data_IF_297328706162
#
_entry.id   IF_297328706162
#
_cell.length_a   1.000
_cell.length_b   1.000
_cell.length_c   1.000
_cell.angle_alpha   90.00
_cell.angle_beta   90.00
_cell.angle_gamma   90.00
#
_symmetry.space_group_name_H-M   'P 1'
#
loop_
_entity.id
_entity.type
_entity.pdbx_description
1 polymer ?
#
# COMPACT_ATOMS: atom_id res chain seq x y z
N UNK A 1 19.84 27.77 -23.12
CA UNK A 1 19.93 26.80 -23.87
C UNK A 1 19.16 25.42 -23.88
N UNK A 2 18.06 25.39 -24.76
CA UNK A 2 16.96 24.27 -24.79
C UNK A 2 17.13 22.76 -24.95
N UNK A 3 17.39 22.39 -23.74
CA UNK A 3 17.57 20.90 -23.27
C UNK A 3 16.38 20.27 -23.60
N UNK A 4 16.30 19.65 -24.62
CA UNK A 4 15.28 18.53 -25.01
C UNK A 4 15.62 17.13 -24.11
N UNK A 5 14.69 16.98 -23.24
CA UNK A 5 15.01 15.80 -22.54
C UNK A 5 14.81 15.02 -23.99
N UNK A 6 16.23 13.71 -23.85
CA UNK A 6 16.25 13.05 -24.80
C UNK A 6 15.39 11.58 -24.74
N UNK A 7 14.47 11.79 -25.02
CA UNK A 7 13.24 10.77 -25.28
C UNK A 7 13.16 9.41 -25.36
N UNK A 8 14.58 8.75 -25.93
CA UNK A 8 15.17 7.38 -26.03
C UNK A 8 15.95 6.64 -24.92
N UNK A 9 16.43 7.93 -23.28
CA UNK A 9 16.56 7.38 -22.28
C UNK A 9 15.00 6.89 -21.32
N UNK A 10 14.58 7.58 -21.07
CA UNK A 10 12.82 7.51 -21.13
C UNK A 10 12.48 6.14 -21.43
N UNK A 11 12.17 6.00 -22.55
CA UNK A 11 11.67 4.66 -23.55
C UNK A 11 12.69 3.45 -22.81
N UNK A 12 13.73 3.44 -22.92
CA UNK A 12 15.01 2.73 -22.42
C UNK A 12 14.77 2.39 -21.15
N UNK A 13 14.13 3.21 -20.15
CA UNK A 13 14.29 2.79 -18.36
C UNK A 13 12.66 2.64 -18.50
N UNK A 14 11.59 2.56 -19.57
CA UNK A 14 10.61 2.44 -19.48
C UNK A 14 10.38 0.54 -19.92
N UNK A 15 11.60 -0.05 -20.75
CA UNK A 15 11.59 -0.95 -21.05
C UNK A 15 12.20 -1.70 -20.38
N UNK A 16 13.12 -1.38 -19.41
CA UNK A 16 13.55 -1.83 -18.24
C UNK A 16 12.73 -2.32 -17.35
N UNK A 17 12.02 -1.46 -16.75
CA UNK A 17 10.41 -1.48 -16.22
C UNK A 17 9.21 -2.81 -16.99
N UNK A 18 9.02 -2.45 -17.90
CA UNK A 18 8.55 -3.48 -18.79
C UNK A 18 9.12 -5.16 -18.62
N UNK A 19 10.40 -5.35 -18.70
CA UNK A 19 11.14 -5.92 -18.14
C UNK A 19 11.07 -6.53 -17.17
N UNK A 20 11.44 -5.62 -15.99
CA UNK A 20 11.12 -6.33 -14.29
C UNK A 20 9.46 -6.76 -14.60
N UNK A 21 8.71 -6.12 -14.92
CA UNK A 21 7.35 -6.83 -15.24
C UNK A 21 7.26 -8.03 -15.90
N UNK A 22 7.88 -7.97 -16.90
CA UNK A 22 8.44 -9.26 -17.55
C UNK A 22 8.45 -10.99 -17.21
N UNK A 23 9.35 -10.40 -15.88
CA UNK A 23 9.93 -11.93 -15.30
C UNK A 23 8.98 -11.70 -13.92
N UNK A 24 8.27 -11.14 -13.95
CA UNK A 24 7.30 -11.08 -12.77
C UNK A 24 5.84 -11.96 -13.63
N UNK A 25 5.61 -12.52 -14.82
CA UNK A 25 5.02 -12.87 -15.72
C UNK A 25 4.86 -14.31 -15.81
N UNK A 26 6.79 -15.21 -15.79
CA UNK A 26 6.98 -16.46 -15.74
C UNK A 26 6.57 -16.78 -14.57
N UNK A 27 5.47 -17.53 -14.01
CA UNK A 27 5.12 -18.83 -13.22
C UNK A 27 3.92 -19.07 -12.98
N UNK A 28 3.27 -19.67 -13.48
CA UNK A 28 2.20 -21.19 -12.87
C UNK A 28 0.51 -20.72 -12.80
N UNK A 29 -0.17 -21.67 -13.04
CA UNK A 29 -1.69 -21.87 -12.94
C UNK A 29 -1.78 -22.64 -12.11
N UNK A 30 -3.20 -22.43 -11.24
CA UNK A 30 -4.01 -22.93 -10.85
C UNK A 30 -5.60 -22.36 -11.26
N UNK A 31 -6.21 -23.03 -11.85
CA UNK A 31 -7.67 -22.93 -12.11
C UNK A 31 -8.52 -22.94 -10.88
N UNK A 32 -8.75 -21.41 -10.25
CA UNK A 32 -9.48 -20.86 -9.27
C UNK A 32 -10.96 -21.16 -9.64
N UNK A 33 -11.89 -21.82 -9.05
CA UNK A 33 -13.37 -21.72 -9.15
C UNK A 33 -13.99 -20.28 -9.75
N UNK A 34 -14.24 -20.23 -10.27
CA UNK A 34 -14.32 -18.75 -10.81
C UNK A 34 -15.86 -18.32 -10.19
N UNK A 35 -16.35 -18.60 -8.53
CA UNK A 35 -17.26 -18.27 -7.94
C UNK A 35 -17.60 -17.11 -7.38
N UNK A 36 -18.29 -16.04 -7.14
CA UNK A 36 -18.23 -15.04 -6.47
C UNK A 36 -19.64 -15.37 -6.14
N UNK A 37 -19.70 -14.57 -4.35
CA UNK A 37 -20.46 -14.18 -3.17
C UNK A 37 -21.27 -12.85 -2.89
N UNK A 38 -22.22 -12.48 -2.68
CA UNK A 38 -22.30 -11.32 -1.58
C UNK A 38 -23.81 -11.56 -0.91
N UNK A 39 -23.85 -10.88 0.25
CA UNK A 39 -25.50 -10.33 0.48
C UNK A 39 -25.79 -9.19 0.47
N UNK A 40 -27.36 -9.09 0.07
CA UNK A 40 -28.02 -7.88 0.26
C UNK A 40 -28.00 -7.01 0.90
N UNK A 41 -27.93 -6.09 1.43
CA UNK A 41 -27.36 -5.40 2.88
C UNK A 41 -28.49 -3.90 2.45
N UNK A 42 -29.16 -3.98 1.19
CA UNK A 42 -30.56 -3.12 1.52
C UNK A 42 -32.07 -3.56 2.11
N UNK A 43 -32.19 -3.12 2.84
CA UNK A 43 -33.73 -3.27 3.59
C UNK A 43 -34.67 -3.42 2.62
N UNK A 44 -34.60 -2.29 1.58
CA UNK A 44 -35.52 -1.74 0.67
C UNK A 44 -35.71 -3.16 -0.23
N UNK A 45 -34.62 -3.28 -0.89
CA UNK A 45 -33.99 -4.36 -1.90
C UNK A 45 -34.89 -5.62 -1.37
N UNK A 46 -34.21 -6.25 -0.29
CA UNK A 46 -34.18 -7.53 0.31
C UNK A 46 -36.13 -8.05 0.77
N UNK A 47 -36.59 -6.69 1.18
CA UNK A 47 -38.72 -6.54 1.24
C UNK A 47 -38.77 -6.88 -0.33
N UNK A 48 -38.77 -6.23 -1.23
CA UNK A 48 -39.03 -5.89 -2.52
C UNK A 48 -39.09 -7.18 -3.28
N UNK A 49 -37.64 -7.73 -3.42
CA UNK A 49 -37.37 -8.96 -4.01
C UNK A 49 -38.11 -10.38 -3.11
N UNK A 50 -38.38 -10.60 -1.96
CA UNK A 50 -38.70 -11.45 -1.26
C UNK A 50 -40.38 -11.56 -1.74
N UNK A 51 -40.58 -10.36 -1.48
CA UNK A 51 -42.39 -10.36 -1.88
C UNK A 51 -42.67 -10.59 -3.37
N UNK A 52 -41.86 -10.16 -3.95
CA UNK A 52 -42.12 -10.55 -5.60
C UNK A 52 -41.98 -12.17 -5.57
N UNK A 53 -41.12 -12.54 -5.10
CA UNK A 53 -40.40 -14.37 -4.88
C UNK A 53 -41.46 -15.20 -4.40
N UNK A 54 -42.63 -14.52 -3.14
CA UNK A 54 -43.54 -15.22 -2.65
C UNK A 54 -44.80 -15.03 -3.54
N UNK A 55 -44.75 -14.03 -3.88
CA UNK A 55 -46.19 -13.61 -4.75
C UNK A 55 -46.10 -14.96 -6.10
N UNK A 56 -45.08 -14.90 -6.35
CA UNK A 56 -44.73 -15.72 -7.77
C UNK A 56 -44.72 -17.59 -7.74
N UNK A 57 -44.53 -17.70 -5.71
CA UNK A 57 -45.00 -19.05 -5.92
C UNK A 57 -46.51 -19.03 -5.35
N UNK A 58 -47.21 -18.09 -4.73
CA UNK A 58 -48.60 -17.96 -4.86
C UNK A 58 -49.31 -18.69 -6.31
N UNK A 59 -48.75 -17.43 -6.94
CA UNK A 59 -49.35 -17.64 -8.60
C UNK A 59 -49.35 -18.93 -9.07
N UNK A 60 -48.12 -19.54 -8.79
CA UNK A 60 -48.01 -20.93 -9.05
C UNK A 60 -48.19 -22.26 -8.18
N UNK A 61 -49.18 -21.91 -7.25
CA UNK A 61 -49.14 -22.67 -6.49
C UNK A 61 -47.89 -23.89 -5.79
N UNK A 62 -46.98 -22.98 -5.61
CA UNK A 62 -45.74 -23.67 -4.69
C UNK A 62 -45.45 -23.14 -3.98
N UNK A 63 -46.40 -22.03 -3.11
CA UNK A 63 -45.75 -21.79 -1.62
C UNK A 63 -45.90 -22.81 -0.29
N UNK A 64 -46.62 -23.50 -0.81
CA UNK A 64 -46.81 -24.70 0.40
C UNK A 64 -45.34 -25.13 0.60
N UNK A 65 -44.46 -25.15 -0.30
CA UNK A 65 -43.20 -25.94 -0.54
C UNK A 65 -41.76 -24.85 -0.32
N UNK A 66 -42.34 -23.63 0.33
CA UNK A 66 -41.54 -22.77 0.76
C UNK A 66 -41.22 -22.24 2.24
N UNK A 67 -39.85 -22.08 2.05
CA UNK A 67 -39.33 -21.85 3.47
C UNK A 67 -38.93 -20.42 4.00
N UNK A 68 -39.29 -19.15 2.84
CA UNK A 68 -38.44 -18.30 2.82
C UNK A 68 -39.05 -17.30 3.74
N UNK A 69 -38.98 -16.43 4.44
CA UNK A 69 -39.70 -15.34 5.07
C UNK A 69 -39.70 -14.10 4.86
N UNK A 70 -40.65 -13.05 4.67
CA UNK A 70 -40.35 -11.58 4.17
C UNK A 70 -38.75 -10.83 4.76
N UNK A 71 -38.56 -11.38 6.45
CA UNK A 71 -37.59 -10.97 7.20
C UNK A 71 -36.42 -11.37 6.61
N UNK A 72 -36.18 -12.40 5.83
CA UNK A 72 -34.93 -13.22 5.24
C UNK A 72 -33.90 -12.15 4.85
N UNK A 73 -32.33 -12.41 4.68
CA UNK A 73 -31.85 -11.47 3.89
C UNK A 73 -31.23 -12.25 2.82
N UNK A 74 -30.99 -11.90 1.30
CA UNK A 74 -30.57 -12.60 -0.16
C UNK A 74 -29.09 -12.80 0.17
N UNK A 75 -28.88 -13.59 -0.26
CA UNK A 75 -27.63 -14.13 -0.65
C UNK A 75 -27.62 -14.78 -2.00
N UNK A 76 -26.70 -13.63 -2.54
CA UNK A 76 -26.16 -14.17 -4.61
C UNK A 76 -25.12 -14.66 -4.07
N UNK A 77 -25.16 -15.82 -5.51
CA UNK A 77 -23.87 -16.62 -5.93
C UNK A 77 -23.95 -16.64 -7.70
N UNK A 78 -22.77 -15.93 -8.17
CA UNK A 78 -22.39 -15.90 -9.99
C UNK A 78 -21.62 -16.97 -9.37
N UNK A 79 -21.30 -17.17 -11.34
CA UNK A 79 -20.66 -18.34 -11.68
C UNK A 79 -19.75 -17.42 -12.98
N UNK A 80 -18.47 -17.63 -13.40
CA UNK A 80 -18.28 -16.91 -14.32
C UNK A 80 -18.11 -17.77 -15.94
N UNK A 81 -18.73 -18.19 -16.53
CA UNK A 81 -18.51 -18.74 -17.59
C UNK A 81 -18.02 -17.98 -19.13
N UNK A 82 -17.01 -18.00 -19.11
CA UNK A 82 -16.17 -17.27 -20.08
C UNK A 82 -16.78 -15.43 -19.67
N UNK A 83 -17.11 -14.55 -20.79
CA UNK A 83 -17.01 -13.44 -20.28
C UNK A 83 -18.73 -12.98 -20.01
N UNK A 84 -19.41 -14.47 -19.04
CA UNK A 84 -20.72 -13.72 -19.33
C UNK A 84 -20.21 -14.41 -17.55
N UNK A 85 -20.86 -13.14 -16.53
CA UNK A 85 -22.06 -13.51 -14.97
C UNK A 85 -23.26 -14.40 -15.10
N UNK A 86 -22.87 -15.30 -14.68
CA UNK A 86 -24.56 -16.28 -14.22
C UNK A 86 -24.53 -16.39 -13.20
N UNK A 87 -26.05 -16.36 -12.63
CA UNK A 87 -26.35 -16.55 -11.11
C UNK A 87 -26.69 -17.85 -11.37
N UNK A 88 -25.59 -18.45 -10.33
CA UNK A 88 -25.26 -19.58 -9.75
C UNK A 88 -26.44 -20.47 -8.37
N UNK A 89 -26.58 -19.65 -7.91
CA UNK A 89 -27.38 -19.54 -6.53
C UNK A 89 -27.68 -18.40 -5.74
N UNK A 90 -29.06 -18.88 -4.90
CA UNK A 90 -29.75 -17.71 -4.80
C UNK A 90 -29.93 -18.40 -2.72
N UNK A 91 -29.78 -17.91 -2.23
CA UNK A 91 -29.97 -18.10 -0.68
C UNK A 91 -30.72 -17.55 0.27
N UNK A 92 -31.54 -17.31 1.00
CA UNK A 92 -32.27 -16.89 2.16
C UNK A 92 -31.89 -17.16 3.89
N UNK A 93 -31.07 -15.85 4.14
CA UNK A 93 -31.00 -15.99 5.41
C UNK A 93 -31.48 -15.36 6.96
N UNK A 94 -31.69 -16.19 7.40
CA UNK A 94 -32.52 -15.67 8.88
C UNK A 94 -31.99 -15.18 9.71
N UNK A 95 -32.03 -14.05 9.96
CA UNK A 95 -31.06 -13.55 10.94
C UNK A 95 -30.65 -13.88 12.58
N UNK A 96 -32.40 -14.28 13.24
CA UNK A 96 -32.64 -14.41 14.16
C UNK A 96 -32.39 -15.85 14.49
N UNK A 97 -32.37 -16.94 13.71
CA UNK A 97 -32.26 -18.48 13.56
C UNK A 97 -30.83 -18.89 13.33
N UNK A 98 -30.38 -18.11 12.61
CA UNK A 98 -29.00 -18.26 11.47
C UNK A 98 -29.36 -19.71 10.68
N UNK A 99 -30.23 -19.89 10.21
CA UNK A 99 -30.52 -20.65 9.21
C UNK A 99 -30.27 -20.10 7.49
N UNK A 100 -30.11 -20.98 6.71
CA UNK A 100 -30.29 -20.97 5.72
C UNK A 100 -31.11 -21.19 4.44
N UNK A 101 -32.04 -21.13 4.16
CA UNK A 101 -32.98 -21.16 3.24
C UNK A 101 -32.94 -21.43 1.72
N UNK A 102 -33.31 -21.97 0.76
CA UNK A 102 -32.98 -22.04 -0.50
C UNK A 102 -34.42 -21.32 -1.37
N UNK A 103 -33.75 -20.57 -2.48
CA UNK A 103 -34.89 -20.09 -3.30
C UNK A 103 -35.19 -21.22 -4.49
N UNK A 104 -36.85 -21.08 -4.58
CA UNK A 104 -36.68 -22.20 -6.09
C UNK A 104 -35.98 -21.68 -7.13
N UNK A 105 -35.52 -21.81 -7.74
CA UNK A 105 -34.28 -21.14 -8.98
C UNK A 105 -35.17 -21.19 -10.02
N UNK A 106 -36.00 -21.83 -10.33
CA UNK A 106 -37.31 -21.91 -11.59
C UNK A 106 -38.01 -20.85 -11.65
N UNK A 107 -38.27 -20.22 -10.26
CA UNK A 107 -39.37 -19.25 -9.62
C UNK A 107 -38.57 -18.26 -9.80
N UNK A 108 -37.50 -18.13 -9.17
CA UNK A 108 -36.60 -17.04 -9.22
C UNK A 108 -36.31 -16.58 -10.65
N UNK A 109 -36.15 -17.21 -11.76
CA UNK A 109 -35.89 -16.98 -13.51
C UNK A 109 -37.02 -16.42 -13.78
N UNK A 110 -38.29 -16.58 -13.28
CA UNK A 110 -39.96 -15.96 -13.70
C UNK A 110 -40.15 -14.25 -12.84
N UNK A 111 -39.05 -13.78 -12.51
CA UNK A 111 -39.34 -12.35 -11.84
C UNK A 111 -39.09 -11.41 -12.67
N UNK A 112 -38.57 -11.66 -13.99
CA UNK A 112 -38.22 -10.99 -14.67
C UNK A 112 -36.82 -10.14 -14.92
N UNK A 113 -36.54 -9.69 -16.20
CA UNK A 113 -34.62 -9.05 -16.24
C UNK A 113 -34.41 -8.05 -15.21
N UNK A 114 -35.23 -7.26 -15.15
CA UNK A 114 -35.23 -5.87 -14.69
C UNK A 114 -34.56 -6.28 -12.99
N UNK A 115 -35.35 -6.84 -12.40
CA UNK A 115 -35.26 -7.06 -10.69
C UNK A 115 -33.84 -8.20 -10.20
N UNK A 116 -33.87 -9.04 -11.53
CA UNK A 116 -33.02 -10.07 -11.73
C UNK A 116 -31.29 -9.33 -11.88
N UNK A 117 -31.33 -8.64 -12.64
CA UNK A 117 -30.13 -7.55 -12.98
C UNK A 117 -29.70 -6.71 -11.89
N UNK A 118 -31.06 -5.99 -10.94
CA UNK A 118 -30.50 -4.98 -9.47
C UNK A 118 -29.91 -6.10 -8.93
N UNK A 119 -30.40 -7.34 -8.78
CA UNK A 119 -29.50 -8.27 -7.47
C UNK A 119 -28.33 -8.71 -8.32
N UNK A 120 -28.20 -8.29 -9.16
CA UNK A 120 -26.75 -8.73 -9.90
C UNK A 120 -25.54 -8.16 -10.17
N UNK A 121 -27.09 -6.43 -10.01
CA UNK A 121 -25.55 -5.32 -10.39
C UNK A 121 -25.20 -5.03 -8.81
N UNK A 122 -24.00 -4.61 -8.62
CA UNK A 122 -22.84 -4.03 -7.93
C UNK A 122 -23.38 -2.51 -6.84
N UNK A 123 -24.28 -2.29 -8.28
CA UNK A 123 -24.54 -0.71 -7.77
C UNK A 123 -25.16 -0.54 -6.20
N UNK A 124 -25.72 -1.78 -5.10
CA UNK A 124 -26.82 -1.32 -4.33
C UNK A 124 -25.69 -1.64 -3.09
N UNK A 125 -26.05 -1.36 -1.66
CA UNK A 125 -25.72 -2.06 -0.65
C UNK A 125 -25.80 -3.08 -0.20
N UNK A 126 -24.23 -3.86 -0.13
CA UNK A 126 -23.69 -5.34 -0.03
C UNK A 126 -23.23 -5.76 1.69
N UNK A 127 -23.06 -6.81 1.75
CA UNK A 127 -22.29 -6.96 3.12
C UNK A 127 -20.95 -8.09 2.99
N UNK A 128 -20.27 -8.48 3.82
CA UNK A 128 -19.02 -10.06 3.58
C UNK A 128 -20.60 -11.00 3.95
N UNK A 129 -19.91 -12.05 3.44
CA UNK A 129 -20.44 -13.37 3.40
C UNK A 129 -19.42 -13.81 4.28
N UNK A 130 -19.79 -14.18 5.81
CA UNK A 130 -18.68 -15.10 6.93
C UNK A 130 -18.54 -16.73 6.61
N UNK A 131 -17.51 -17.45 7.02
CA UNK A 131 -17.27 -18.16 6.82
C UNK A 131 -18.03 -19.53 6.45
N UNK A 132 -19.06 -19.00 8.03
CA UNK A 132 -20.43 -20.21 7.79
C UNK A 132 -21.33 -19.54 6.66
N UNK A 133 -21.32 -18.46 6.26
CA UNK A 133 -22.25 -18.53 5.57
C UNK A 133 -21.48 -18.89 3.70
N UNK A 134 -20.31 -18.82 3.51
CA UNK A 134 -19.96 -19.19 2.78
C UNK A 134 -19.85 -20.83 2.24
N UNK A 135 -19.92 -21.94 3.21
CA UNK A 135 -19.94 -23.05 3.42
C UNK A 135 -21.47 -23.56 3.08
N UNK A 136 -22.64 -22.45 3.96
CA UNK A 136 -23.61 -22.79 3.25
C UNK A 136 -24.46 -22.46 1.37
N UNK A 137 -23.07 -21.58 1.18
CA UNK A 137 -23.07 -21.28 -0.79
C UNK A 137 -22.45 -22.48 -1.04
N UNK A 138 -21.72 -23.72 -0.24
CA UNK A 138 -20.67 -24.30 -0.86
C UNK A 138 -19.47 -23.69 -1.33
N UNK A 139 -19.11 -22.50 -1.09
CA UNK A 139 -17.97 -22.13 -1.38
C UNK A 139 -16.95 -22.04 -0.54
N UNK A 140 -15.57 -22.29 -0.80
CA UNK A 140 -14.60 -22.42 -0.14
C UNK A 140 -13.46 -21.21 -0.18
N UNK A 141 -13.66 -20.19 -1.47
CA UNK A 141 -12.93 -19.08 -1.64
C UNK A 141 -13.65 -17.98 -0.46
N UNK A 142 -12.93 -17.24 -0.05
CA UNK A 142 -12.86 -15.99 0.92
C UNK A 142 -13.11 -15.19 -0.16
N UNK A 143 -14.20 -14.38 0.15
CA UNK A 143 -14.61 -13.08 -0.59
C UNK A 143 -14.81 -11.98 0.58
N UNK A 144 -13.52 -11.73 0.53
CA UNK A 144 -13.64 -10.01 1.19
C UNK A 144 -14.25 -9.25 -0.10
N UNK A 145 -15.39 -8.85 0.12
CA UNK A 145 -16.30 -7.61 -0.27
C UNK A 145 -15.63 -6.44 0.78
N UNK A 146 -15.16 -5.62 -0.08
CA UNK A 146 -14.49 -4.46 0.52
C UNK A 146 -15.14 -3.02 0.09
N UNK A 147 -16.80 -2.94 -0.16
CA UNK A 147 -17.20 -2.35 -0.51
C UNK A 147 -18.22 -1.99 -0.14
N UNK A 148 -19.48 -2.38 1.06
CA UNK A 148 -19.72 -2.14 2.31
C UNK A 148 -18.76 -0.93 2.64
N UNK A 149 -19.94 0.60 2.87
CA UNK A 149 -19.09 1.60 3.47
C UNK A 149 -18.59 1.34 4.52
N UNK A 150 -16.89 1.27 4.19
CA UNK A 150 -15.63 0.38 4.61
C UNK A 150 -15.98 0.78 5.93
N UNK A 151 -15.83 0.01 7.25
CA UNK A 151 -15.09 0.00 8.24
C UNK A 151 -13.73 0.37 8.02
N UNK A 152 -13.32 1.64 8.07
CA UNK A 152 -11.93 2.42 8.15
C UNK A 152 -10.87 1.21 8.10
N UNK A 153 -10.79 0.18 8.98
CA UNK A 153 -10.36 -0.34 9.65
C UNK A 153 -9.86 -1.35 8.74
N UNK A 154 -10.74 -2.08 7.73
CA UNK A 154 -10.85 -3.08 7.09
C UNK A 154 -10.25 -2.43 5.49
N UNK A 155 -9.99 -1.10 5.19
CA UNK A 155 -9.35 -0.46 4.23
C UNK A 155 -7.96 -0.25 4.09
N UNK A 156 -7.68 0.24 6.12
CA UNK A 156 -6.51 0.72 6.59
C UNK A 156 -5.88 -0.82 6.36
N UNK A 157 -6.20 -1.73 7.09
CA UNK A 157 -5.84 -3.02 7.02
C UNK A 157 -5.23 -3.76 5.78
N UNK A 158 -5.86 -3.05 4.39
CA UNK A 158 -5.47 -3.31 2.93
C UNK A 158 -3.85 -2.67 2.79
N UNK A 159 -3.80 -1.34 3.06
CA UNK A 159 -2.68 -0.51 2.93
C UNK A 159 -1.82 -0.28 3.72
N UNK A 160 -1.65 -0.36 5.10
CA UNK A 160 -0.66 -0.30 6.21
C UNK A 160 -0.38 -1.49 6.41
N UNK A 161 -1.10 -2.30 7.08
CA UNK A 161 -1.31 -3.45 7.90
C UNK A 161 -1.34 -4.62 7.18
N UNK A 162 -0.14 -5.38 7.30
CA UNK A 162 -0.11 -6.97 6.63
C UNK A 162 -0.91 -7.50 7.69
N UNK A 163 -1.31 -8.98 7.18
CA UNK A 163 -2.38 -9.60 8.25
C UNK A 163 -2.15 -10.59 8.36
N UNK A 164 -0.72 -10.68 8.29
CA UNK A 164 0.33 -12.69 8.44
C UNK A 164 0.85 -12.05 9.89
N UNK A 165 1.18 -12.89 10.48
CA UNK A 165 1.73 -13.24 11.32
C UNK A 165 3.27 -13.13 11.42
N UNK A 166 4.16 -13.35 10.58
CA UNK A 166 5.28 -13.31 10.57
C UNK A 166 5.35 -12.83 8.53
N UNK A 167 6.15 -11.59 8.51
CA UNK A 167 6.64 -10.87 7.21
C UNK A 167 8.36 -10.77 7.41
N UNK A 168 8.69 -11.03 6.20
CA UNK A 168 9.96 -10.81 5.89
C UNK A 168 10.28 -10.55 4.28
N UNK A 169 10.78 -9.33 4.18
CA UNK A 169 11.51 -8.75 3.05
C UNK A 169 12.62 -8.05 2.81
N UNK A 170 13.19 -8.59 1.31
CA UNK A 170 14.53 -8.19 0.84
C UNK A 170 14.38 -6.77 0.95
N UNK A 171 13.50 -6.30 1.17
CA UNK A 171 13.66 -4.84 1.13
C UNK A 171 14.24 -4.52 2.71
N UNK A 172 14.22 -5.32 3.31
CA UNK A 172 15.16 -5.12 4.82
C UNK A 172 13.70 -4.62 5.82
N UNK A 173 12.38 -5.10 5.43
CA UNK A 173 11.51 -5.22 6.40
C UNK A 173 11.40 -6.17 6.89
N UNK A 174 10.84 -6.54 8.27
CA UNK A 174 10.66 -7.39 8.79
C UNK A 174 9.36 -7.17 10.18
N UNK A 175 7.94 -7.71 9.47
CA UNK A 175 7.03 -7.45 10.98
C UNK A 175 6.82 -8.96 11.55
N UNK A 176 6.47 -9.03 12.91
CA UNK A 176 6.01 -10.09 13.59
C UNK A 176 5.26 -9.71 14.39
N UNK A 177 3.79 -10.28 14.51
CA UNK A 177 2.67 -9.95 14.99
C UNK A 177 2.00 -11.27 16.01
N UNK A 178 1.87 -11.36 17.17
CA UNK A 178 0.52 -12.22 17.65
C UNK A 178 -0.52 -12.45 17.72
N UNK A 179 -0.67 -13.70 17.43
CA UNK A 179 -2.17 -14.50 16.84
C UNK A 179 -2.89 -13.67 17.64
N UNK A 180 -2.92 -13.73 18.96
CA UNK A 180 -4.30 -13.23 19.70
C UNK A 180 -4.10 -11.64 20.64
N UNK A 181 -3.40 -10.26 19.74
CA UNK A 181 -2.89 -9.53 20.20
C UNK A 181 -2.77 -8.32 18.53
N UNK A 182 -3.58 -7.05 18.85
CA UNK A 182 -3.20 -5.99 17.95
C UNK A 182 -1.51 -5.73 17.46
N UNK A 183 -1.05 -6.43 18.35
CA UNK A 183 0.35 -5.49 18.65
C UNK A 183 1.44 -6.53 17.52
N UNK A 184 2.40 -5.21 17.01
CA UNK A 184 3.24 -6.31 16.24
C UNK A 184 5.05 -5.43 16.26
N UNK A 185 5.56 -6.13 16.33
CA UNK A 185 7.20 -5.86 16.24
C UNK A 185 7.44 -5.75 14.61
N UNK A 186 8.04 -4.54 14.31
CA UNK A 186 8.67 -4.02 13.30
C UNK A 186 9.78 -3.71 12.98
N UNK A 187 10.49 -4.27 12.14
CA UNK A 187 11.50 -3.95 11.62
C UNK A 187 11.31 -3.06 9.95
N UNK A 188 12.25 -1.97 10.02
CA UNK A 188 12.13 -1.28 8.80
C UNK A 188 13.05 -0.52 8.60
N UNK A 189 13.33 0.05 7.18
CA UNK A 189 14.76 1.11 6.84
C UNK A 189 14.09 1.90 6.43
N UNK A 190 14.25 3.12 6.31
CA UNK A 190 13.42 4.42 6.18
C UNK A 190 12.74 4.77 6.74
N UNK A 191 12.37 6.16 6.08
CA UNK A 191 11.09 6.91 7.14
C UNK A 191 10.26 7.49 5.47
N UNK A 192 9.59 6.72 4.71
CA UNK A 192 9.54 6.85 3.64
C UNK A 192 8.57 7.69 3.25
N UNK A 193 7.70 8.09 4.17
CA UNK A 193 6.52 9.10 4.13
C UNK A 193 7.66 10.86 4.06
N UNK A 194 8.41 10.75 5.32
CA UNK A 194 9.21 11.75 4.96
C UNK A 194 10.31 12.18 3.78
N UNK A 195 9.79 11.29 2.40
CA UNK A 195 10.95 10.99 1.88
C UNK A 195 12.51 10.60 2.19
N UNK A 196 12.85 10.19 3.12
CA UNK A 196 13.84 9.59 3.38
C UNK A 196 13.79 8.19 3.01
N UNK A 197 14.26 8.06 2.45
CA UNK A 197 13.88 6.23 1.70
C UNK A 197 14.98 5.35 1.97
N UNK A 198 15.03 3.90 1.64
CA UNK A 198 15.76 2.97 2.51
C UNK A 198 17.22 3.23 1.26
N UNK A 199 17.15 3.83 0.36
CA UNK A 199 18.10 3.77 -0.70
C UNK A 199 19.57 4.88 -0.20
N UNK A 200 19.20 5.98 0.50
CA UNK A 200 19.83 7.14 1.22
C UNK A 200 19.92 7.24 2.59
N UNK A 201 18.77 6.69 3.46
CA UNK A 201 18.46 6.72 4.83
C UNK A 201 19.32 6.11 5.92
N UNK A 202 20.20 6.53 6.55
CA UNK A 202 21.51 6.23 7.05
C UNK A 202 20.55 5.59 8.45
N UNK A 203 18.90 4.78 8.43
CA UNK A 203 18.60 4.43 9.78
C UNK A 203 17.92 3.08 9.75
N UNK A 204 17.91 2.33 10.35
CA UNK A 204 16.75 1.35 10.13
C UNK A 204 15.87 1.61 11.79
N UNK A 205 14.60 1.10 11.76
CA UNK A 205 13.78 1.57 12.53
C UNK A 205 13.09 0.20 13.12
N UNK A 206 13.15 0.19 14.59
CA UNK A 206 12.76 -0.85 15.29
C UNK A 206 11.62 -0.65 16.20
N UNK A 207 10.85 -1.26 16.36
CA UNK A 207 9.19 -0.42 16.66
C UNK A 207 8.72 -1.90 17.43
N UNK A 208 7.37 -1.01 17.76
CA UNK A 208 6.13 -2.05 18.41
C UNK A 208 5.25 -1.25 17.93
N UNK A 209 4.33 -1.63 16.84
CA UNK A 209 2.93 -0.97 16.77
C UNK A 209 1.95 -2.02 16.66
N UNK A 210 1.11 -1.18 17.01
CA UNK A 210 -0.95 -1.92 16.56
C UNK A 210 -1.17 -1.26 15.36
N UNK A 211 -2.52 -1.60 15.44
CA UNK A 211 -3.73 -0.95 14.15
C UNK A 211 -3.67 0.60 14.02
N UNK A 212 -3.22 1.41 14.96
CA UNK A 212 -3.46 2.96 14.56
C UNK A 212 -2.09 3.19 15.40
N UNK A 213 -0.95 2.74 15.84
CA UNK A 213 0.11 3.49 16.09
C UNK A 213 1.45 2.70 16.62
N UNK A 214 2.39 3.28 16.22
CA UNK A 214 4.02 2.49 16.29
C UNK A 214 4.70 3.46 17.23
N UNK A 215 5.31 3.26 17.81
CA UNK A 215 6.88 3.72 18.45
C UNK A 215 7.92 2.81 18.36
N UNK A 216 8.92 3.61 17.96
CA UNK A 216 10.18 3.07 17.87
C UNK A 216 11.57 3.66 18.09
N UNK A 217 12.44 2.60 17.95
CA UNK A 217 13.96 3.49 18.44
C UNK A 217 14.55 3.29 16.88
N UNK A 218 15.14 4.37 16.62
CA UNK A 218 16.13 4.52 15.56
C UNK A 218 17.56 4.30 15.58
N UNK A 219 17.92 3.83 14.59
CA UNK A 219 19.06 2.69 14.83
C UNK A 219 20.24 3.05 13.65
N UNK A 220 21.50 3.57 14.47
CA UNK A 220 22.05 4.01 13.07
C UNK A 220 22.47 2.74 12.09
N UNK A 221 22.99 3.01 10.68
CA UNK A 221 23.34 1.77 9.72
C UNK A 221 24.10 2.60 9.09
N UNK A 222 24.83 1.43 8.26
CA UNK A 222 25.28 1.65 7.01
C UNK A 222 25.04 2.10 5.68
N UNK A 223 24.83 2.66 4.52
CA UNK A 223 24.27 2.68 3.67
C UNK A 223 25.24 1.91 2.85
N UNK A 224 25.13 1.21 1.68
CA UNK A 224 25.84 1.26 0.68
C UNK A 224 25.56 2.23 -0.27
N UNK A 225 26.27 2.87 -1.21
CA UNK A 225 26.57 3.37 -1.94
C UNK A 225 27.17 3.16 -3.28
N UNK A 226 26.06 3.62 -4.38
CA UNK A 226 26.51 3.08 -5.86
C UNK A 226 26.35 4.36 -7.12
N UNK A 227 26.56 3.98 -8.05
CA UNK A 227 27.06 4.99 -9.09
C UNK A 227 25.41 6.22 -9.05
N UNK A 228 24.32 5.87 -8.42
CA UNK A 228 22.77 6.39 -8.65
C UNK A 228 22.87 7.74 -6.94
N UNK A 229 23.25 6.71 -5.89
CA UNK A 229 23.20 7.39 -4.56
C UNK A 229 24.99 7.56 -4.50
N UNK A 230 25.08 8.83 -4.25
CA UNK A 230 26.09 9.26 -4.00
C UNK A 230 26.97 9.83 -2.24
N UNK A 231 25.86 10.37 -2.41
CA UNK A 231 25.72 11.23 -0.85
C UNK A 231 24.49 10.68 0.18
N UNK A 232 24.69 9.46 0.99
CA UNK A 232 23.85 9.05 1.83
C UNK A 232 23.41 10.46 2.58
N UNK A 233 22.61 10.01 3.82
CA UNK A 233 22.60 10.82 4.88
C UNK A 233 22.84 9.96 6.11
N UNK A 234 23.54 10.11 6.81
CA UNK A 234 24.39 9.79 7.96
C UNK A 234 23.25 9.27 8.69
N UNK A 235 23.45 8.08 9.77
CA UNK A 235 22.72 7.62 11.12
C UNK A 235 23.14 8.22 12.13
N UNK A 236 22.18 8.31 13.51
CA UNK A 236 22.17 8.90 14.74
C UNK A 236 21.13 7.93 15.41
N UNK A 237 21.56 7.72 16.37
CA UNK A 237 20.41 6.88 17.32
C UNK A 237 19.09 7.80 17.74
N UNK A 238 17.80 6.94 17.94
CA UNK A 238 16.65 8.36 17.87
C UNK A 238 15.50 7.31 18.78
N UNK A 239 14.82 8.11 18.56
CA UNK A 239 13.30 7.66 18.39
C UNK A 239 12.30 8.23 17.97
N UNK A 240 10.81 7.45 17.64
CA UNK A 240 10.18 8.09 17.18
C UNK A 240 8.38 7.13 17.35
N UNK A 241 7.28 8.23 16.69
CA UNK A 241 5.72 8.32 17.12
C UNK A 241 5.69 8.48 15.97
N UNK A 242 4.64 7.13 15.30
CA UNK A 242 3.49 7.70 14.42
C UNK A 242 2.09 7.34 14.63
N UNK A 243 1.50 7.86 13.94
CA UNK A 243 -0.21 7.10 13.94
C UNK A 243 -0.91 7.76 12.72
N UNK A 244 -1.68 6.54 12.23
CA UNK A 244 -2.38 6.44 11.25
C UNK A 244 -3.77 5.89 11.44
N UNK A 245 -4.71 6.80 11.25
CA UNK A 245 -6.01 7.08 11.18
C UNK A 245 -6.84 7.18 9.64
N UNK A 246 -8.07 7.43 10.11
CA UNK A 246 -8.83 7.16 8.71
C UNK A 246 -9.15 8.47 8.11
N UNK A 247 -8.82 9.49 9.03
CA UNK A 247 -8.89 10.70 8.48
C UNK A 247 -7.50 11.83 8.57
N UNK A 248 -7.05 11.21 9.69
CA UNK A 248 -5.38 12.20 9.82
C UNK A 248 -4.98 10.73 10.35
N UNK A 249 -3.47 11.63 9.85
CA UNK A 249 -2.65 10.55 10.74
C UNK A 249 -1.08 11.86 10.76
N UNK A 250 0.00 10.91 11.38
CA UNK A 250 1.23 11.78 11.78
C UNK A 250 2.42 11.39 11.95
N UNK A 251 3.44 12.04 12.24
CA UNK A 251 4.39 10.71 12.59
C UNK A 251 5.49 12.33 13.06
N UNK A 252 6.15 11.98 14.42
CA UNK A 252 7.20 12.69 14.82
C UNK A 252 8.69 11.63 15.46
N UNK A 253 9.84 12.13 14.48
CA UNK A 253 11.12 11.67 15.19
C UNK A 253 12.30 12.59 15.66
N UNK A 254 13.22 12.29 16.54
CA UNK A 254 13.67 13.31 16.94
C UNK A 254 15.38 11.63 17.00
N UNK A 255 16.38 12.53 16.62
CA UNK A 255 17.51 11.86 16.21
C UNK A 255 18.49 12.64 16.99
N UNK A 256 19.07 11.99 17.61
CA UNK A 256 19.98 12.34 18.66
C UNK A 256 21.35 12.94 17.78
N UNK A 257 21.72 14.27 17.74
CA UNK A 257 22.99 14.59 17.09
C UNK A 257 23.78 14.90 18.00
N UNK A 258 23.88 14.75 19.75
CA UNK A 258 25.18 14.79 20.21
C UNK A 258 25.51 13.69 20.74
N UNK A 259 24.92 12.53 20.03
CA UNK A 259 25.57 11.23 20.10
C UNK A 259 27.47 10.97 19.60
N UNK A 260 27.97 10.58 20.27
CA UNK A 260 29.51 9.89 19.51
C UNK A 260 29.52 9.31 18.44
N UNK A 261 30.27 9.46 17.40
CA UNK A 261 30.48 8.90 15.92
C UNK A 261 31.68 7.95 15.58
N UNK A 262 31.63 6.85 14.54
CA UNK A 262 33.00 6.16 14.90
C UNK A 262 33.17 6.76 13.21
N UNK A 263 34.76 6.93 13.09
CA UNK A 263 34.79 7.35 11.72
C UNK A 263 34.49 6.47 10.28
N UNK A 264 34.19 5.46 10.51
CA UNK A 264 33.80 4.35 9.39
C UNK A 264 32.24 4.13 9.50
N UNK A 265 31.36 4.87 9.93
CA UNK A 265 30.00 4.55 11.07
C UNK A 265 29.54 5.89 9.84
N UNK A 266 30.38 6.60 9.65
CA UNK A 266 29.91 8.51 9.04
C UNK A 266 30.48 8.15 7.43
N UNK A 267 30.04 9.35 6.48
CA UNK A 267 29.82 8.75 5.10
C UNK A 267 31.27 9.77 4.78
N UNK A 268 31.71 10.70 5.31
CA UNK A 268 32.60 11.92 5.09
C UNK A 268 32.35 12.53 5.98
N UNK A 269 34.16 12.35 6.82
CA UNK A 269 34.02 13.36 8.28
C UNK A 269 33.83 14.73 7.83
N UNK A 270 34.14 15.35 6.69
CA UNK A 270 34.21 16.95 7.08
C UNK A 270 32.73 17.31 6.29
N UNK A 271 32.03 16.20 6.27
CA UNK A 271 30.60 16.24 5.95
C UNK A 271 29.71 15.41 5.98
N UNK A 272 28.96 15.58 7.55
CA UNK A 272 27.95 14.67 8.10
C UNK A 272 27.21 15.29 8.35
N UNK A 273 25.91 14.78 7.51
CA UNK A 273 24.49 15.27 7.46
C UNK A 273 23.55 14.15 8.06
N UNK A 274 22.64 15.19 9.03
CA UNK A 274 21.51 14.12 9.82
C UNK A 274 20.63 14.92 9.84
N UNK A 275 19.06 14.17 9.52
CA UNK A 275 17.80 14.85 10.56
C UNK A 275 17.90 14.62 11.40
N UNK A 276 17.77 15.62 12.06
CA UNK A 276 18.02 15.52 14.01
C UNK A 276 16.49 15.79 14.34
N UNK A 277 15.46 16.85 14.01
CA UNK A 277 13.85 16.24 14.26
C UNK A 277 13.08 16.14 13.28
N UNK A 278 12.36 15.45 13.22
CA UNK A 278 11.08 15.53 11.99
C UNK A 278 9.70 14.74 12.43
N UNK A 279 8.77 15.60 11.59
CA UNK A 279 8.01 15.49 11.77
C UNK A 279 6.59 15.64 10.36
N UNK A 280 5.55 14.95 10.59
CA UNK A 280 4.89 15.20 9.49
C UNK A 280 3.28 15.14 10.16
N UNK A 281 2.09 15.59 9.61
CA UNK A 281 0.76 15.22 9.65
C UNK A 281 0.04 15.65 8.37
N UNK A 282 -0.85 14.44 7.79
CA UNK A 282 -1.06 14.97 6.77
C UNK A 282 -2.75 14.12 6.88
N UNK A 283 -3.92 14.87 6.22
CA UNK A 283 -4.92 13.96 6.06
C UNK A 283 -5.44 13.37 5.28
N UNK A 284 -5.82 12.23 5.24
CA UNK A 284 -6.67 11.01 4.17
C UNK A 284 -7.60 10.69 4.42
N UNK A 285 -8.28 10.39 2.77
CA UNK A 285 -9.86 9.41 2.66
C UNK A 285 -9.31 8.88 1.55
N UNK A 286 -10.26 7.47 1.83
CA UNK A 286 -10.23 6.31 0.89
C UNK A 286 -11.77 6.43 -0.02
N UNK A 287 -11.14 6.18 -1.23
CA UNK A 287 -12.20 5.82 -2.18
C UNK A 287 -12.35 4.94 -2.80
N UNK A 288 -13.63 4.68 -3.16
CA UNK A 288 -13.72 2.85 -3.77
C UNK A 288 -13.79 3.50 -5.51
N UNK A 289 -12.60 2.29 -6.02
CA UNK A 289 -12.91 2.54 -7.76
C UNK A 289 -13.48 1.26 -7.96
N UNK A 290 -13.70 1.67 -8.95
CA UNK A 290 -15.59 1.06 -9.44
C UNK A 290 -15.21 0.19 -10.67
N UNK A 291 -13.51 0.76 -11.25
CA UNK A 291 -13.26 0.05 -12.14
C UNK A 291 -11.54 0.30 -12.36
N UNK A 292 -10.94 -0.89 -12.01
CA UNK A 292 -9.35 -0.69 -12.67
C UNK A 292 -9.16 -0.84 -13.96
N UNK A 293 -8.28 0.10 -14.27
CA UNK A 293 -7.66 -0.33 -15.89
C UNK A 293 -7.87 -1.68 -15.93
N UNK A 294 -8.97 -1.82 -17.24
CA UNK A 294 -8.24 -3.19 -17.84
C UNK A 294 -6.77 -4.01 -18.17
N UNK A 295 -6.08 -4.30 -17.38
CA UNK A 295 -4.35 -4.89 -17.50
C UNK A 295 -4.92 -5.47 -18.76
N UNK A 296 -5.98 -6.65 -19.28
CA UNK A 296 -5.91 -7.49 -20.25
C UNK A 296 -5.75 -6.69 -22.09
N UNK A 297 -5.84 -5.21 -21.76
CA UNK A 297 -5.39 -4.86 -23.25
C UNK A 297 -4.23 -4.85 -23.42
N UNK A 298 -3.47 -4.68 -22.44
CA UNK A 298 -1.74 -4.79 -22.67
C UNK A 298 -1.32 -5.66 -23.43
N UNK A 299 -1.08 -5.63 -24.74
CA UNK A 299 -0.65 -6.32 -25.68
C UNK A 299 0.14 -7.61 -25.57
N UNK A 300 1.35 -7.05 -24.30
CA UNK A 300 2.44 -8.15 -23.79
C UNK A 300 1.42 -9.20 -22.86
N UNK A 301 0.70 -8.69 -21.99
CA UNK A 301 0.37 -9.44 -21.52
C UNK A 301 -1.51 -10.64 -22.07
N UNK A 302 -1.62 -9.98 -23.11
CA UNK A 302 -2.22 -11.13 -24.22
C UNK A 302 -1.22 -11.87 -25.11
N UNK A 303 -0.32 -11.58 -25.22
CA UNK A 303 0.62 -12.82 -25.96
C UNK A 303 0.92 -13.73 -24.62
N UNK A 304 0.91 -13.49 -23.54
CA UNK A 304 1.51 -14.34 -22.57
C UNK A 304 0.10 -15.30 -22.15
N UNK A 305 -1.12 -14.75 -22.09
CA UNK A 305 -2.49 -15.29 -21.99
C UNK A 305 -2.72 -16.14 -23.34
N UNK A 306 -2.00 -16.23 -24.24
CA UNK A 306 -2.66 -16.97 -25.83
C UNK A 306 -2.70 -18.17 -25.87
N UNK A 307 -2.07 -18.98 -24.75
CA UNK A 307 -2.09 -20.34 -25.02
C UNK A 307 -2.68 -20.66 -23.82
N UNK A 308 -3.10 -20.39 -23.28
CA UNK A 308 -4.39 -20.90 -21.92
C UNK A 308 -5.28 -20.62 -21.84
N UNK A 309 -6.64 -21.38 -22.86
CA UNK A 309 -7.77 -21.03 -22.59
C UNK A 309 -8.40 -19.74 -22.45
N UNK A 310 -8.99 -19.16 -23.45
CA UNK A 310 -10.24 -18.76 -23.71
C UNK A 310 -11.49 -18.17 -23.27
N UNK A 311 -10.59 -17.41 -21.99
CA UNK A 311 -11.46 -16.46 -21.34
C UNK A 311 -10.69 -14.71 -21.53
N UNK A 312 -11.37 -13.91 -21.89
CA UNK A 312 -10.72 -12.71 -21.69
C UNK A 312 -11.37 -12.38 -19.99
N UNK A 313 -10.52 -12.12 -19.50
CA UNK A 313 -11.08 -11.58 -18.20
C UNK A 313 -11.30 -10.39 -17.91
N UNK A 314 -12.59 -10.60 -17.92
CA UNK A 314 -13.18 -9.42 -17.44
C UNK A 314 -13.83 -8.93 -16.14
N UNK A 315 -12.84 -9.38 -15.23
CA UNK A 315 -12.54 -8.95 -13.97
C UNK A 315 -12.27 -7.51 -13.65
N UNK A 316 -13.55 -6.93 -13.61
CA UNK A 316 -13.00 -5.41 -13.21
C UNK A 316 -12.80 -5.10 -11.61
N UNK A 317 -11.56 -5.47 -11.33
CA UNK A 317 -10.95 -5.45 -10.11
C UNK A 317 -11.64 -4.38 -9.30
N UNK A 318 -12.69 -4.14 -8.48
CA UNK A 318 -12.91 -3.76 -7.73
C UNK A 318 -11.73 -3.20 -6.86
N UNK A 319 -11.19 -1.91 -6.38
CA UNK A 319 -10.12 -1.30 -5.23
C UNK A 319 -10.32 -0.24 -4.25
N UNK A 320 -9.44 -0.07 -3.54
CA UNK A 320 -9.36 1.33 -2.72
C UNK A 320 -8.69 1.81 -3.50
N UNK A 321 -8.62 3.26 -3.76
CA UNK A 321 -7.96 4.34 -3.52
C UNK A 321 -7.63 5.32 -2.08
N UNK A 322 -6.39 5.02 -1.66
CA UNK A 322 -6.24 5.83 -0.36
C UNK A 322 -5.32 7.27 -0.84
N UNK A 323 -5.66 8.33 -0.61
CA UNK A 323 -5.19 9.40 -0.79
C UNK A 323 -4.78 10.02 0.60
N UNK A 324 -3.23 10.53 0.29
CA UNK A 324 -2.86 11.29 1.98
C UNK A 324 -2.15 13.02 1.34
N UNK A 325 -2.76 13.76 2.19
CA UNK A 325 -2.24 14.68 1.49
C UNK A 325 -1.55 15.52 2.70
N UNK A 326 -0.47 16.21 3.34
CA UNK A 326 0.30 16.44 4.80
C UNK A 326 1.00 17.67 4.34
N UNK A 327 1.33 18.09 5.55
CA UNK A 327 2.87 18.88 5.59
C UNK A 327 3.84 18.36 6.79
N UNK A 328 4.99 18.51 6.01
CA UNK A 328 6.59 18.20 6.64
C UNK A 328 7.09 19.08 7.19
N UNK A 329 7.84 18.62 8.10
CA UNK A 329 8.92 19.36 8.57
C UNK A 329 10.41 18.24 8.52
N UNK A 330 11.34 18.26 8.85
CA UNK A 330 12.83 18.39 8.30
C UNK A 330 13.89 18.84 8.80
N UNK A 331 14.29 18.98 10.04
CA UNK A 331 15.76 19.78 10.15
C UNK A 331 17.04 18.65 9.75
N UNK A 332 17.57 19.46 9.05
CA UNK A 332 18.55 18.90 8.73
C UNK A 332 20.00 19.87 9.21
N UNK A 333 21.13 19.23 10.03
CA UNK A 333 21.98 19.45 10.39
C UNK A 333 23.21 19.02 9.31
N UNK A 334 24.11 20.17 9.07
CA UNK A 334 25.40 19.83 8.62
C UNK A 334 26.45 20.13 9.60
N UNK A 335 27.28 18.82 9.71
CA UNK A 335 28.37 18.98 10.83
C UNK A 335 29.61 18.32 10.45
N UNK A 336 31.00 18.12 11.10
CA UNK A 336 32.35 17.83 11.35
C UNK A 336 32.13 17.01 11.98
N UNK A 337 33.09 15.86 11.72
CA UNK A 337 33.72 14.84 13.10
C UNK A 337 35.17 15.44 13.42
N UNK A 338 34.90 16.32 14.91
CA UNK A 338 35.68 16.67 15.45
C UNK A 338 37.10 15.74 15.34
N UNK A 339 38.39 16.73 14.52
CA UNK A 339 39.46 16.26 14.56
C UNK A 339 40.29 15.12 15.91
N UNK A 340 40.66 14.03 15.26
CA UNK A 340 41.11 13.05 16.06
C UNK A 340 41.95 12.04 15.36
N UNK A 341 43.13 11.43 15.85
CA UNK A 341 43.39 10.44 14.87
C UNK A 341 43.06 8.91 15.62
N UNK A 342 42.25 8.47 16.29
CA UNK A 342 41.80 7.20 16.76
C UNK A 342 40.41 7.92 17.26
N UNK A 343 39.02 6.89 16.92
CA UNK A 343 38.38 6.86 17.80
C UNK A 343 38.36 6.18 18.91
N UNK A 344 37.31 7.10 19.89
CA UNK A 344 37.42 6.40 21.69
C UNK A 344 36.50 4.82 21.64
N UNK A 345 36.44 4.23 22.42
CA UNK A 345 35.57 3.19 22.37
C UNK A 345 33.92 4.10 22.13
N UNK A 346 34.02 4.95 22.26
CA UNK A 346 32.28 5.84 22.15
C UNK A 346 32.14 5.89 20.94
N UNK A 347 33.63 6.73 20.48
CA UNK A 347 33.61 7.41 19.16
C UNK A 347 33.95 8.93 19.62
N UNK A 348 34.05 10.14 18.71
CA UNK A 348 34.26 11.21 18.70
C UNK A 348 33.03 12.26 18.53
N UNK A 349 33.39 13.45 18.86
CA UNK A 349 31.82 14.41 18.96
C UNK A 349 32.13 14.95 17.66
N UNK A 350 30.63 15.49 16.89
CA UNK A 350 30.33 16.16 15.85
C UNK A 350 30.53 17.71 16.46
N UNK A 351 31.52 18.46 15.28
CA UNK A 351 31.20 19.89 15.69
C UNK A 351 30.28 20.79 14.53
N UNK A 352 28.83 21.30 15.24
CA UNK A 352 27.62 21.60 14.43
C UNK A 352 27.88 22.98 13.41
N UNK A 353 27.90 22.91 12.46
CA UNK A 353 28.52 23.92 11.59
C UNK A 353 27.23 24.85 10.68
N UNK A 354 25.82 23.87 10.33
CA UNK A 354 25.01 24.37 10.15
C UNK A 354 23.50 23.94 10.39
N UNK A 355 22.05 24.45 10.89
CA UNK A 355 21.24 23.67 10.86
C UNK A 355 20.11 24.30 9.91
N UNK A 356 19.62 23.49 8.72
CA UNK A 356 18.11 23.84 8.61
C UNK A 356 17.08 23.40 9.44
N UNK A 357 16.66 24.56 10.03
CA UNK A 357 15.61 24.67 10.98
C UNK A 357 14.47 25.32 11.11
N UNK A 358 14.84 26.61 10.05
CA UNK A 358 13.61 27.52 9.66
C UNK A 358 12.12 27.30 8.98
N UNK A 359 11.19 27.78 9.12
CA UNK A 359 10.08 27.75 8.78
C UNK A 359 10.03 27.64 7.57
N UNK A 360 10.97 28.19 6.71
CA UNK A 360 10.95 28.24 5.11
C UNK A 360 11.88 27.74 5.00
N UNK A 361 12.52 26.71 5.65
CA UNK A 361 13.86 26.00 4.89
C UNK A 361 12.96 24.36 5.85
N UNK A 362 12.29 24.49 6.45
CA UNK A 362 12.48 22.75 6.93
C UNK A 362 11.22 22.42 6.80
N UNK A 363 10.35 23.38 6.18
CA UNK A 363 9.06 22.61 6.02
C UNK A 363 8.86 22.05 4.64
N UNK A 364 7.81 21.29 4.45
CA UNK A 364 7.59 21.12 2.63
C UNK A 364 6.23 20.32 2.89
N UNK A 365 5.82 20.02 1.60
CA UNK A 365 4.84 18.97 1.46
C UNK A 365 4.92 17.37 0.79
N UNK A 366 3.72 17.04 1.33
CA UNK A 366 3.88 15.28 1.13
C UNK A 366 2.69 15.00 0.44
N UNK A 367 2.09 14.24 -0.26
CA UNK A 367 0.97 13.53 -0.99
C UNK A 367 1.54 12.89 -1.62
N UNK A 368 0.89 10.86 -1.01
CA UNK A 368 0.65 10.08 -1.73
C UNK A 368 -0.92 9.19 -1.48
N UNK A 369 -0.54 8.65 -2.83
CA UNK A 369 -1.61 7.84 -3.31
C UNK A 369 -1.38 6.39 -2.93
N UNK A 370 -2.35 5.48 -2.49
CA UNK A 370 -2.18 4.04 -2.25
C UNK A 370 -3.46 3.77 -2.79
N UNK A 371 -2.48 2.54 -3.42
CA UNK A 371 -3.76 1.56 -3.86
C UNK A 371 -3.74 -0.34 -3.39
N UNK A 372 -5.26 -0.84 -3.88
CA UNK A 372 -5.27 -1.76 -2.97
C UNK A 372 -6.12 -2.46 -4.11
N UNK A 373 -6.36 -3.80 -4.49
CA UNK A 373 -7.22 -4.40 -5.31
C UNK A 373 -8.47 -5.21 -4.01
N UNK A 374 -9.24 -5.58 -4.04
CA UNK A 374 -10.20 -6.34 -3.44
C UNK A 374 -9.56 -7.55 -2.88
N UNK A 375 -9.30 -8.21 -3.70
CA UNK A 375 -8.52 -9.76 -3.37
C UNK A 375 -7.17 -9.17 -2.55
N UNK A 376 -6.63 -7.85 -2.41
CA UNK A 376 -5.63 -7.64 -2.01
C UNK A 376 -3.90 -8.28 -2.13
N UNK A 377 -4.62 -8.85 -3.65
CA UNK A 377 -3.70 -9.25 -4.65
C UNK A 377 -2.15 -8.42 -4.89
N UNK A 378 -3.03 -7.34 -5.50
CA UNK A 378 -2.44 -5.86 -6.03
C UNK A 378 -2.10 -4.67 -4.85
N UNK A 379 -1.19 -4.22 -4.55
CA UNK A 379 -0.69 -3.06 -4.15
C UNK A 379 0.43 -2.11 -4.83
N UNK A 380 -0.44 -0.74 -5.12
CA UNK A 380 0.62 -0.02 -5.49
C UNK A 380 0.70 1.28 -4.96
N UNK A 381 1.15 2.27 -4.97
CA UNK A 381 1.59 2.91 -4.13
C UNK A 381 2.52 4.50 -5.22
N UNK A 382 1.85 5.78 -5.53
CA UNK A 382 2.87 6.54 -5.57
C UNK A 382 2.89 8.18 -4.79
N UNK A 383 4.56 8.32 -4.46
CA UNK A 383 4.32 9.53 -3.62
C UNK A 383 5.12 10.44 -3.82
N UNK A 384 4.68 12.00 -3.41
CA UNK A 384 5.66 12.98 -3.51
C UNK A 384 6.57 13.54 -2.41
N UNK A 385 7.31 13.68 -1.86
CA UNK A 385 7.52 14.74 -1.50
C UNK A 385 8.54 15.86 -1.39
N UNK A 386 8.16 17.12 -1.31
CA UNK A 386 8.77 18.43 -1.76
C UNK A 386 8.85 19.58 -0.27
N UNK A 387 10.15 19.62 -0.49
CA UNK A 387 10.41 20.54 1.12
C UNK A 387 11.44 21.99 0.47
N UNK A 388 11.19 23.43 1.32
CA UNK A 388 11.34 23.79 0.83
C UNK A 388 13.08 24.84 1.15
N UNK A 389 13.51 23.74 1.90
CA UNK A 389 15.06 24.11 1.52
C UNK A 389 16.11 23.36 0.21
N UNK A 390 14.78 23.20 -0.80
CA UNK A 390 15.03 22.41 -1.94
C UNK A 390 15.34 20.92 -2.32
N UNK A 391 15.34 20.03 -1.15
CA UNK A 391 14.69 18.63 -1.63
C UNK A 391 13.68 18.07 -1.61
N UNK A 392 13.73 17.25 -2.73
CA UNK A 392 12.74 16.52 -3.82
C UNK A 392 12.60 15.24 -3.20
N UNK A 393 11.83 14.28 -3.43
CA UNK A 393 11.55 12.89 -3.86
C UNK A 393 10.12 12.36 -4.51
N UNK A 394 10.36 11.63 -5.53
CA UNK A 394 9.22 10.96 -6.44
C UNK A 394 9.36 9.25 -5.85
N UNK A 395 8.22 8.73 -5.36
CA UNK A 395 8.28 7.31 -5.26
C UNK A 395 7.40 6.49 -5.97
N UNK A 396 7.43 5.57 -6.35
CA UNK A 396 6.21 4.43 -6.94
C UNK A 396 6.51 3.28 -6.53
N UNK A 397 6.05 2.29 -6.35
CA UNK A 397 6.08 1.10 -6.28
C UNK A 397 4.37 0.11 -6.32
N UNK A 398 5.24 -1.17 -6.80
CA UNK A 398 3.75 -1.99 -7.03
C UNK A 398 4.34 -3.34 -6.16
N UNK A 399 3.40 -3.84 -5.53
CA UNK A 399 3.39 -5.54 -5.16
C UNK A 399 2.46 -6.15 -5.90
N UNK A 400 2.70 -7.25 -5.71
CA UNK A 400 1.95 -8.84 -6.36
C UNK A 400 2.25 -9.87 -5.37
N UNK A 401 0.78 -10.54 -4.74
CA UNK A 401 0.70 -11.31 -3.52
C UNK A 401 0.34 -12.83 -4.32
N UNK A 402 1.17 -14.04 -4.07
CA UNK A 402 0.98 -14.84 -4.53
C UNK A 402 0.81 -16.11 -3.39
N UNK A 403 -0.06 -16.67 -2.81
CA UNK A 403 -0.05 -17.61 -1.72
C UNK A 403 0.91 -16.53 -0.62
N UNK A 404 1.55 -17.60 -0.33
CA UNK A 404 2.98 -16.75 1.02
C UNK A 404 4.05 -16.26 0.47
N UNK A 405 3.94 -15.86 -0.59
CA UNK A 405 5.29 -14.94 -1.27
C UNK A 405 4.37 -13.38 -1.99
N UNK A 406 5.56 -12.64 -2.22
CA UNK A 406 5.06 -10.80 -2.77
C UNK A 406 5.74 -10.79 -3.60
N UNK A 407 5.73 -10.09 -4.54
CA UNK A 407 6.85 -9.87 -5.48
C UNK A 407 6.70 -8.42 -6.02
N UNK A 408 7.87 -7.49 -5.56
CA UNK A 408 7.46 -6.25 -5.58
C UNK A 408 8.46 -5.56 -6.14
N UNK A 409 8.13 -3.91 -6.67
CA UNK A 409 9.60 -3.13 -6.85
C UNK A 409 8.63 -1.96 -6.37
N UNK A 410 10.24 -0.99 -5.54
CA UNK A 410 9.74 0.44 -5.71
C UNK A 410 10.95 0.92 -6.54
N UNK A 411 10.65 2.41 -6.98
CA UNK A 411 11.13 2.94 -7.79
C UNK A 411 11.33 4.43 -7.22
N UNK A 412 12.38 4.70 -6.38
CA UNK A 412 12.70 6.06 -6.09
C UNK A 412 13.50 7.17 -6.86
N UNK A 413 12.69 8.42 -7.10
CA UNK A 413 13.56 9.06 -8.00
C UNK A 413 14.07 10.48 -7.78
N UNK A 414 14.95 10.61 -7.59
CA UNK A 414 15.41 12.15 -7.11
C UNK A 414 15.85 12.69 -8.31
N UNK A 415 15.09 14.10 -8.42
CA UNK A 415 15.21 15.13 -9.68
C UNK A 415 16.54 15.84 -9.35
N UNK A 416 16.80 16.31 -11.03
CA UNK A 416 17.74 17.24 -11.05
C UNK A 416 17.66 18.13 -9.97
N UNK A 417 18.54 19.19 -9.59
CA UNK A 417 18.89 19.94 -8.23
C UNK A 417 18.11 19.67 -7.54
N UNK A 418 17.39 18.28 -6.87
CA UNK A 418 17.44 17.84 -5.62
C UNK A 418 18.54 17.93 -4.57
N UNK A 419 18.39 19.09 -3.55
CA UNK A 419 19.62 18.54 -2.11
C UNK A 419 19.25 19.94 -1.15
N UNK A 420 20.34 19.93 -0.52
CA UNK A 420 20.47 20.62 0.43
C UNK A 420 21.52 21.53 0.22
N UNK A 421 21.82 22.71 0.94
CA UNK A 421 22.66 23.63 1.04
C UNK A 421 23.11 24.79 2.18
N UNK A 422 23.79 24.09 2.81
CA UNK A 422 24.85 24.69 4.10
C UNK A 422 25.94 25.47 4.01
N UNK A 423 25.81 26.12 5.50
CA UNK A 423 27.32 26.71 5.43
C UNK A 423 28.27 26.27 5.72
N UNK A 424 29.53 26.03 5.31
CA UNK A 424 30.53 24.97 5.67
C UNK A 424 31.17 25.63 6.78
N UNK A 425 31.05 26.47 7.24
CA UNK A 425 31.64 27.09 8.62
C UNK A 425 30.69 28.40 8.96
N UNK A 426 30.65 29.13 10.63
CA UNK A 426 30.13 29.79 10.92
C UNK A 426 30.39 31.10 10.83
N UNK A 427 31.80 31.05 9.87
CA UNK A 427 32.36 32.62 9.56
C UNK A 427 32.42 32.96 7.41
N UNK A 428 31.69 31.47 6.77
CA UNK A 428 31.86 31.74 5.71
C UNK A 428 30.41 31.80 5.29
N UNK A 429 30.31 32.95 4.06
CA UNK A 429 29.37 32.76 3.20
C UNK A 429 29.58 31.70 2.04
N UNK A 430 30.45 31.03 1.88
CA UNK A 430 30.58 29.61 1.26
C UNK A 430 29.69 28.65 1.20
N UNK A 431 28.74 28.00 0.56
CA UNK A 431 28.01 27.21 0.54
C UNK A 431 28.57 26.00 0.28
N UNK A 432 28.18 24.83 0.78
CA UNK A 432 28.40 23.59 0.91
C UNK A 432 27.39 22.64 -0.10
N UNK A 433 26.94 22.14 -0.85
CA UNK A 433 25.76 21.73 -1.08
C UNK A 433 26.08 20.08 -1.45
N UNK A 434 24.64 19.49 -0.40
CA UNK A 434 24.52 18.29 -0.37
C UNK A 434 23.15 17.39 -1.47
N UNK A 435 23.71 16.60 -2.19
CA UNK A 435 22.86 16.25 -3.43
C UNK A 435 23.00 14.73 -3.41
N UNK A 436 22.06 14.20 -2.55
CA UNK A 436 22.14 12.69 -2.53
C UNK A 436 22.18 11.47 -3.44
N UNK A 437 21.56 11.99 -5.24
CA UNK A 437 21.93 11.40 -6.44
C UNK A 437 23.62 12.07 -6.64
N UNK A 438 23.66 13.14 -6.20
CA UNK A 438 24.27 14.17 -7.22
C UNK A 438 23.94 15.18 -8.10
N UNK A 439 24.43 16.19 -8.48
CA UNK A 439 23.23 17.32 -9.17
C UNK A 439 22.64 17.09 -10.23
N UNK A 440 22.75 16.32 -11.19
CA UNK A 440 22.02 15.67 -12.05
C UNK A 440 21.24 14.40 -11.68
N UNK A 441 20.59 14.35 -10.43
CA UNK A 441 19.74 13.70 -9.98
C UNK A 441 19.93 12.08 -10.36
N UNK A 442 18.90 11.14 -9.46
CA UNK A 442 19.18 9.73 -9.90
C UNK A 442 18.26 8.93 -9.47
N UNK A 443 18.10 8.16 -10.70
CA UNK A 443 16.74 6.76 -9.92
C UNK A 443 16.91 5.77 -9.40
N UNK A 444 16.29 5.47 -8.50
CA UNK A 444 17.21 3.71 -7.97
C UNK A 444 15.75 2.72 -8.06
N UNK A 445 15.87 1.62 -8.83
CA UNK A 445 14.61 0.75 -8.93
C UNK A 445 15.03 0.03 -7.90
N UNK A 446 14.32 -0.41 -6.79
CA UNK A 446 14.54 -1.87 -6.14
C UNK A 446 13.58 -3.08 -6.37
N UNK A 447 13.81 -4.34 -7.21
CA UNK A 447 12.95 -4.82 -6.90
C UNK A 447 13.14 -5.93 -5.25
N UNK A 448 12.03 -6.38 -5.11
CA UNK A 448 11.75 -6.84 -3.27
C UNK A 448 10.95 -8.56 -3.55
N UNK A 449 11.71 -9.09 -2.61
CA UNK A 449 10.54 -10.40 -2.24
C UNK A 449 10.45 -10.38 -1.67
N UNK A 450 8.84 -10.89 -0.48
CA UNK A 450 8.58 -10.90 0.58
C UNK A 450 8.15 -12.34 0.92
N UNK A 451 7.97 -12.64 2.22
CA UNK A 451 7.39 -14.15 2.49
C UNK A 451 6.80 -13.70 3.71
N UNK A 452 5.95 -14.27 3.79
CA UNK A 452 4.30 -13.75 4.39
C UNK A 452 3.73 -15.14 5.16
N UNK A 453 3.69 -15.36 6.72
CA UNK A 453 3.05 -16.58 7.05
C UNK A 453 1.92 -16.21 8.10
#
# INVERSE_FOLDING_TARGET
MNMKMNSNTLISQLRKVLLGLCVLSMSFVFAQQNLISWEVADPQLNRKFIEMYLNKLIENDKFEQNSIQASDVIMVQMQQQGDKLTLKRLRAKNYDSGEYRRFMMDQVQKLGPEIMNTIMDRKYKWAEINRRDLSALETYSNIDNILNERSFKRARDGFWWTTSQVEVSTNQSVYIRSKSTNQAFRLETGISDLGLHRQFFGNTILGLSNDISSTYFIVPRKVKTDKTIQRPLDGTFGIGFKFDTHSIGGQVNYMDSGNKFKTNRVFEEQHVVLPSASGLVYWSNTFAINNFVDFSKVSFLKRLNKNLSGAERTDEAFGSLRLKVGLSFTEFIHAKLKPGTEDTKEGRDLEITDRLNKVDEALGFFVRSELVTDNKKIKAFAQANQSFNGFSSLAYGAEYSIKVLKLGFEVVNIPEGSGLEFLESNSSDNLWKWYPAGEGGGQVVSPYISFHF
#
